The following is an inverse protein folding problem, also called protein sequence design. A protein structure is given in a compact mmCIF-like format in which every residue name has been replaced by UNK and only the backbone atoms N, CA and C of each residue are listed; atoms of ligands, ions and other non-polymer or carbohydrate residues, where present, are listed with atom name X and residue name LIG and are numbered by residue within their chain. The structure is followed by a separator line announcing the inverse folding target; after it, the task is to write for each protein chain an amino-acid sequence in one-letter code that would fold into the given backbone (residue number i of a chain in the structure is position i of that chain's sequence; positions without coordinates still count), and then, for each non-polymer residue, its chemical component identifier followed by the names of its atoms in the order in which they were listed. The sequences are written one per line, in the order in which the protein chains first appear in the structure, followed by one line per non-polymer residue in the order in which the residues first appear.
data_IF_397184571298
#
_entry.id   IF_397184571298
#
_cell.length_a   1.000
_cell.length_b   1.000
_cell.length_c   1.000
_cell.angle_alpha   90.00
_cell.angle_beta   90.00
_cell.angle_gamma   90.00
#
_symmetry.space_group_name_H-M   'P 1'
#
loop_
_entity.id
_entity.type
_entity.pdbx_description
1 polymer ?
#
# COMPACT_ATOMS: atom_id res chain seq x y z
N UNK A 1 -18.29 -16.55 -26.84
CA UNK A 1 -18.68 -16.25 -25.71
C UNK A 1 -19.05 -14.92 -24.96
N UNK A 2 -20.39 -14.77 -25.14
CA UNK A 2 -20.69 -13.59 -24.87
C UNK A 2 -20.21 -13.12 -23.29
N UNK A 3 -19.21 -11.89 -23.42
CA UNK A 3 -18.66 -11.11 -22.39
C UNK A 3 -20.15 -10.13 -21.75
N UNK A 4 -21.02 -10.99 -20.91
CA UNK A 4 -21.84 -9.99 -19.92
C UNK A 4 -20.92 -8.50 -19.43
N UNK A 5 -20.79 -7.43 -20.27
CA UNK A 5 -20.42 -6.64 -19.96
C UNK A 5 -21.26 -5.91 -19.01
N UNK A 6 -20.98 -6.46 -17.43
CA UNK A 6 -21.04 -5.82 -16.20
C UNK A 6 -20.44 -4.38 -16.37
N UNK A 7 -21.08 -3.01 -16.17
CA UNK A 7 -20.44 -1.98 -16.25
C UNK A 7 -19.75 -1.92 -14.43
N UNK A 8 -18.26 -1.80 -14.79
CA UNK A 8 -17.69 -1.76 -13.12
C UNK A 8 -18.69 -0.48 -12.51
N UNK A 9 -18.99 -0.50 -11.47
CA UNK A 9 -19.97 0.41 -10.69
C UNK A 9 -19.03 1.49 -10.43
N UNK A 10 -19.75 2.71 -10.39
CA UNK A 10 -19.16 4.05 -10.38
C UNK A 10 -18.55 4.54 -9.33
N UNK A 11 -18.77 3.87 -8.02
CA UNK A 11 -17.88 4.15 -6.86
C UNK A 11 -16.47 3.41 -6.92
N UNK A 12 -16.48 2.17 -7.20
CA UNK A 12 -15.16 1.68 -7.39
C UNK A 12 -14.31 2.25 -8.53
N UNK A 13 -14.93 2.64 -9.88
CA UNK A 13 -14.56 3.44 -10.80
C UNK A 13 -13.64 4.43 -10.35
N UNK A 14 -14.63 5.46 -9.42
CA UNK A 14 -13.83 6.09 -8.85
C UNK A 14 -12.77 6.28 -7.94
N UNK A 15 -13.20 5.41 -6.66
CA UNK A 15 -11.92 5.12 -5.94
C UNK A 15 -10.55 4.45 -6.20
N UNK A 16 -10.58 3.46 -7.10
CA UNK A 16 -9.21 3.05 -7.51
C UNK A 16 -8.40 3.94 -8.53
N UNK A 17 -9.44 4.43 -9.42
CA UNK A 17 -8.64 5.98 -10.82
C UNK A 17 -8.53 6.74 -10.12
N UNK A 18 -8.83 7.39 -8.73
CA UNK A 18 -8.52 8.67 -8.26
C UNK A 18 -7.64 8.94 -7.03
N UNK A 19 -8.87 8.24 -6.36
CA UNK A 19 -8.55 8.45 -4.44
C UNK A 19 -7.61 7.33 -4.25
N UNK A 20 -7.32 5.80 -4.58
CA UNK A 20 -6.41 5.06 -4.42
C UNK A 20 -4.85 5.55 -5.13
N UNK A 21 -4.69 5.85 -6.14
CA UNK A 21 -3.36 6.76 -6.85
C UNK A 21 -3.10 7.62 -6.20
N UNK A 22 -3.91 8.57 -5.12
CA UNK A 22 -3.50 10.06 -4.35
C UNK A 22 -2.71 9.19 -2.88
N UNK A 23 -3.43 8.36 -2.49
CA UNK A 23 -3.13 7.52 -1.16
C UNK A 23 -1.62 6.77 -1.46
N UNK A 24 -1.51 6.55 -2.71
CA UNK A 24 -0.24 5.86 -2.97
C UNK A 24 0.85 6.60 -3.03
N UNK A 25 0.60 7.56 -3.45
CA UNK A 25 1.22 8.59 -3.96
C UNK A 25 1.87 9.83 -2.70
N UNK A 26 1.14 10.21 -2.19
CA UNK A 26 1.26 10.59 -1.07
C UNK A 26 1.20 10.30 0.35
N UNK A 27 0.33 8.82 0.77
CA UNK A 27 0.54 8.18 1.61
C UNK A 27 1.70 7.00 1.51
N UNK A 28 2.29 6.63 0.77
CA UNK A 28 3.20 5.52 0.51
C UNK A 28 4.31 6.01 -0.44
N UNK A 29 4.58 6.93 -1.20
CA UNK A 29 5.56 7.31 -2.20
C UNK A 29 6.41 8.30 -1.64
N UNK A 30 5.70 9.65 -0.86
CA UNK A 30 6.25 10.57 -0.72
C UNK A 30 7.22 10.29 1.05
N UNK A 31 6.34 9.78 1.87
CA UNK A 31 6.76 9.10 2.88
C UNK A 31 7.92 8.14 2.38
N UNK A 32 7.90 7.38 1.43
CA UNK A 32 8.88 6.43 0.96
C UNK A 32 10.31 7.03 0.49
N UNK A 33 9.89 7.88 -0.24
CA UNK A 33 11.54 8.79 -1.29
C UNK A 33 11.83 9.83 -0.45
N UNK A 34 11.09 11.04 -0.07
CA UNK A 34 11.14 12.05 0.88
C UNK A 34 11.11 12.11 1.86
N UNK A 35 10.60 11.82 2.64
CA UNK A 35 10.40 11.35 4.51
C UNK A 35 10.17 9.92 5.08
N UNK A 36 11.71 9.58 4.41
CA UNK A 36 11.80 8.02 5.09
C UNK A 36 11.37 8.30 6.76
N UNK A 37 11.63 9.33 7.18
CA UNK A 37 11.47 8.73 8.77
C UNK A 37 10.41 8.91 8.99
N UNK A 38 9.03 9.25 8.14
CA UNK A 38 7.86 9.30 8.65
C UNK A 38 7.77 8.37 8.48
N UNK A 39 7.72 7.49 7.29
CA UNK A 39 7.07 6.04 6.90
C UNK A 39 7.97 5.16 7.85
N UNK A 40 9.26 5.68 8.26
CA UNK A 40 9.79 4.22 9.16
C UNK A 40 8.79 4.51 10.74
N UNK A 41 8.57 5.49 11.10
CA UNK A 41 7.50 5.81 12.16
C UNK A 41 6.31 5.06 12.22
N UNK A 42 5.62 4.96 10.70
CA UNK A 42 4.54 4.16 10.63
C UNK A 42 4.72 2.19 11.21
N UNK A 43 5.68 1.71 11.01
CA UNK A 43 6.62 0.41 11.56
C UNK A 43 7.24 0.14 12.47
N UNK A 44 8.01 1.33 12.55
CA UNK A 44 8.73 1.31 14.30
C UNK A 44 7.97 2.19 15.05
N UNK A 45 8.26 2.13 16.46
CA UNK A 45 8.06 3.00 17.61
C UNK A 45 9.49 3.64 17.14
N UNK A 46 9.28 4.78 17.32
CA UNK A 46 10.55 6.05 17.41
C UNK A 46 11.58 5.83 18.60
N UNK A 47 11.36 4.95 20.19
CA UNK A 47 12.39 4.73 21.03
C UNK A 47 12.61 3.17 20.73
N UNK A 48 12.33 2.82 19.41
CA UNK A 48 12.95 1.16 19.41
C UNK A 48 14.20 1.37 18.56
N UNK A 49 15.32 0.83 18.80
CA UNK A 49 16.53 1.04 18.14
C UNK A 49 16.47 0.77 16.72
N UNK A 50 15.38 -0.58 16.33
CA UNK A 50 15.11 -0.63 15.32
C UNK A 50 14.58 0.46 14.19
N UNK A 51 14.00 1.74 14.45
CA UNK A 51 13.78 3.12 13.88
C UNK A 51 15.04 3.52 13.55
N UNK A 52 16.35 3.50 13.73
CA UNK A 52 16.98 3.78 13.55
C UNK A 52 17.51 3.76 12.10
N UNK A 53 17.24 4.62 10.85
CA UNK A 53 17.63 4.29 9.62
C UNK A 53 19.03 4.13 9.50
N UNK A 54 19.47 3.04 8.09
CA UNK A 54 20.70 2.83 8.05
C UNK A 54 20.66 2.51 6.30
N UNK A 55 21.67 3.16 5.82
CA UNK A 55 21.66 2.90 4.04
C UNK A 55 20.75 1.89 3.57
N UNK A 56 20.92 0.54 4.41
CA UNK A 56 20.08 -0.43 3.67
C UNK A 56 18.69 -0.15 3.97
N UNK A 57 18.27 0.22 4.94
CA UNK A 57 16.81 0.84 5.00
C UNK A 57 16.70 1.94 4.05
N UNK A 58 17.24 2.69 3.50
CA UNK A 58 16.97 3.50 2.77
C UNK A 58 17.12 2.94 1.28
N UNK A 59 18.00 2.19 0.57
CA UNK A 59 17.43 1.31 -0.59
C UNK A 59 16.06 0.68 -0.79
N UNK A 60 15.77 -0.11 0.46
CA UNK A 60 14.33 -0.74 0.25
C UNK A 60 12.84 0.43 0.25
N UNK A 61 13.24 1.48 1.06
CA UNK A 61 12.76 2.71 0.86
C UNK A 61 12.29 2.98 -0.31
N UNK A 62 13.51 3.10 -0.98
CA UNK A 62 13.48 4.01 -2.38
C UNK A 62 12.57 3.00 -3.29
N UNK A 63 12.95 1.62 -2.86
CA UNK A 63 12.67 0.14 -4.26
C UNK A 63 10.78 0.66 -3.69
N UNK A 64 10.31 0.62 -2.25
CA UNK A 64 9.29 0.68 -2.17
C UNK A 64 8.61 1.94 -2.54
N UNK A 65 8.81 3.39 -2.66
CA UNK A 65 8.68 4.40 -2.88
C UNK A 65 8.60 4.51 -4.85
N UNK A 66 9.29 3.76 -5.40
CA UNK A 66 9.41 3.12 -6.43
C UNK A 66 8.25 2.77 -7.11
N UNK A 67 7.68 1.44 -6.48
CA UNK A 67 6.57 0.27 -6.37
C UNK A 67 5.25 1.17 -6.53
N UNK A 68 5.24 2.04 -5.11
CA UNK A 68 4.03 3.11 -5.03
C UNK A 68 3.80 3.66 -6.14
N UNK A 69 4.83 4.23 -6.99
CA UNK A 69 4.70 5.14 -8.47
C UNK A 69 4.29 4.23 -9.31
N UNK A 70 4.71 3.27 -9.39
CA UNK A 70 4.37 2.24 -10.18
C UNK A 70 2.74 1.95 -10.22
N UNK A 71 2.22 1.64 -9.17
CA UNK A 71 1.00 1.04 -8.90
C UNK A 71 0.15 2.20 -9.39
N UNK A 72 0.63 3.58 -8.87
CA UNK A 72 -0.52 4.69 -9.24
C UNK A 72 -0.42 5.04 -10.81
N UNK A 73 0.36 4.59 -11.24
CA UNK A 73 0.66 4.80 -12.66
C UNK A 73 0.27 3.94 -13.81
N UNK A 74 0.18 2.76 -13.09
CA UNK A 74 -1.01 1.87 -13.51
C UNK A 74 -2.39 1.97 -13.37
N UNK A 75 -2.34 2.18 -12.24
CA UNK A 75 -4.10 2.97 -11.77
C UNK A 75 -4.24 4.17 -12.53
N UNK A 76 -3.86 5.03 -13.01
CA UNK A 76 -3.93 5.84 -13.36
C UNK A 76 -4.29 5.88 -15.02
N UNK A 77 -3.12 5.29 -15.41
CA UNK A 77 -3.72 4.93 -17.40
C UNK A 77 -3.69 3.94 -17.65
N UNK A 78 -3.84 2.85 -17.03
CA UNK A 78 -4.57 1.53 -17.37
C UNK A 78 -6.09 1.38 -17.40
N UNK A 79 -6.32 1.83 -16.01
CA UNK A 79 -7.86 1.97 -15.43
C UNK A 79 -8.66 2.96 -16.11
N UNK A 80 -8.11 3.82 -16.84
CA UNK A 80 -8.47 4.92 -17.46
C UNK A 80 -8.98 4.37 -19.12
N UNK A 81 -7.80 3.51 -19.05
CA UNK A 81 -7.97 3.02 -21.05
C UNK A 81 -8.56 1.88 -21.12
N UNK A 82 -8.73 1.14 -20.13
CA UNK A 82 -9.47 -0.08 -20.54
C UNK A 82 -11.20 0.39 -19.97
N UNK A 83 -12.20 -0.54 -20.40
CA UNK A 83 -13.25 -0.64 -19.96
C UNK A 83 -13.87 -2.04 -20.19
N UNK A 84 -12.55 -3.06 -20.59
CA UNK A 84 -12.65 -4.83 -19.98
C UNK A 84 -12.78 -4.86 -18.32
N UNK A 85 -13.61 -5.77 -17.79
CA UNK A 85 -13.98 -5.78 -16.01
C UNK A 85 -12.83 -6.76 -15.89
N UNK A 86 -12.47 -7.53 -16.92
CA UNK A 86 -11.18 -8.76 -16.38
C UNK A 86 -10.01 -8.20 -16.91
N UNK A 87 -9.35 -7.07 -17.48
CA UNK A 87 -8.08 -6.86 -17.57
C UNK A 87 -8.22 -5.75 -16.02
N UNK A 88 -9.46 -4.93 -15.23
CA UNK A 88 -9.39 -4.35 -14.07
C UNK A 88 -9.30 -5.25 -13.01
N UNK A 89 -10.05 -6.42 -12.95
CA UNK A 89 -9.84 -7.18 -11.79
C UNK A 89 -8.25 -7.79 -12.09
N UNK A 90 -7.69 -8.22 -13.38
CA UNK A 90 -6.46 -8.41 -12.75
C UNK A 90 -5.44 -7.32 -12.61
N UNK A 91 -5.84 -6.22 -12.81
CA UNK A 91 -4.86 -5.15 -12.12
C UNK A 91 -5.11 -4.94 -10.74
N UNK A 92 -6.37 -4.94 -10.28
CA UNK A 92 -6.26 -5.22 -8.58
C UNK A 92 -6.01 -6.55 -7.89
N UNK A 93 -5.90 -7.87 -8.37
CA UNK A 93 -5.39 -8.71 -8.23
C UNK A 93 -3.94 -8.58 -7.90
N UNK A 94 -2.93 -7.95 -9.12
CA UNK A 94 -2.21 -8.18 -9.25
C UNK A 94 -1.27 -7.10 -8.01
N UNK A 95 -2.09 -5.70 -8.22
CA UNK A 95 -1.78 -4.88 -6.30
C UNK A 95 -1.97 -6.07 -5.10
N UNK A 96 -2.66 -6.32 -5.09
CA UNK A 96 -3.19 -7.18 -4.04
C UNK A 96 -1.62 -8.01 -3.40
N UNK A 97 -0.83 -8.61 -4.27
CA UNK A 97 0.15 -9.46 -3.50
C UNK A 97 1.15 -8.45 -2.78
N UNK A 98 1.57 -7.50 -3.17
CA UNK A 98 2.64 -6.60 -2.67
C UNK A 98 2.23 -6.39 -1.20
N UNK A 99 0.71 -5.68 -1.30
CA UNK A 99 0.22 -5.87 -0.02
C UNK A 99 -0.23 -7.02 1.19
N UNK A 100 -0.33 -7.96 0.26
CA UNK A 100 -0.19 -9.24 1.23
C UNK A 100 1.25 -9.74 1.90
N UNK A 101 2.51 -8.80 1.24
CA UNK A 101 3.73 -9.46 1.09
C UNK A 101 4.08 -8.28 2.42
N UNK A 102 3.60 -6.39 2.38
CA UNK A 102 3.72 -6.20 3.67
C UNK A 102 3.03 -6.36 4.33
N UNK A 103 1.90 -6.81 4.83
CA UNK A 103 1.40 -7.60 6.24
C UNK A 103 1.82 -7.94 6.42
N UNK A 104 2.15 -9.55 5.95
CA UNK A 104 2.98 -10.09 6.46
C UNK A 104 4.65 -9.69 7.14
N UNK A 105 5.16 -9.19 6.39
CA UNK A 105 6.56 -8.05 6.82
C UNK A 105 6.44 -7.37 8.26
N UNK A 106 5.06 -6.85 8.20
CA UNK A 106 4.67 -6.21 9.28
C UNK A 106 4.19 -6.76 10.52
N UNK A 107 3.81 -8.01 10.52
CA UNK A 107 3.59 -9.16 11.00
C UNK A 107 4.77 -9.58 11.78
N UNK A 108 5.34 -10.24 11.16
CA UNK A 108 7.07 -10.91 11.37
C UNK A 108 7.34 -9.38 12.51
N UNK A 109 8.02 -8.23 11.57
CA UNK A 109 8.04 -7.06 12.87
C UNK A 109 7.35 -7.08 14.09
N UNK A 110 6.25 -7.09 13.98
CA UNK A 110 5.46 -6.92 15.56
C UNK A 110 5.97 -8.26 16.25
N UNK A 111 5.72 -9.51 15.50
CA UNK A 111 6.35 -10.42 16.49
C UNK A 111 7.76 -10.18 16.79
N UNK A 112 8.76 -9.94 16.36
CA UNK A 112 10.06 -9.79 16.63
C UNK A 112 10.24 -8.79 17.94
N UNK A 113 8.88 -7.96 17.77
CA UNK A 113 9.09 -7.12 18.80
C UNK A 113 8.22 -7.24 20.07
N UNK A 114 7.59 -8.38 20.18
CA UNK A 114 6.45 -8.84 21.25
C UNK A 114 5.28 -7.90 21.58
N UNK A 115 4.60 -7.09 20.39
CA UNK A 115 3.59 -6.46 20.70
C UNK A 115 2.44 -6.92 19.63
N UNK A 116 2.69 -8.21 19.21
CA UNK A 116 1.79 -8.66 18.29
C UNK A 116 -0.07 -8.66 19.19
N UNK A 117 -0.22 -8.25 20.62
CA UNK A 117 -1.00 -7.78 21.08
C UNK A 117 -1.68 -6.22 20.79
N UNK A 118 -3.39 -6.79 20.62
CA UNK A 118 -3.92 -5.38 19.94
C UNK A 118 -3.89 -4.00 20.88
N UNK A 119 -3.86 -4.03 22.13
CA UNK A 119 -3.86 -2.98 22.71
C UNK A 119 -2.51 -2.25 22.96
N UNK A 120 -1.69 -2.92 21.76
CA UNK A 120 0.10 -2.49 21.77
C UNK A 120 -0.06 -1.29 20.95
N UNK A 121 -1.15 -1.63 19.72
CA UNK A 121 -0.81 -0.88 18.67
C UNK A 121 -0.75 0.43 18.63
N UNK A 122 -0.17 1.25 18.12
CA UNK A 122 -0.04 2.69 17.87
C UNK A 122 -1.16 3.77 16.94
N UNK A 123 -1.94 4.31 17.05
CA UNK A 123 -3.04 5.07 15.81
C UNK A 123 -2.17 5.14 14.61
N UNK A 124 -1.06 5.19 13.86
CA UNK A 124 -0.44 5.61 13.36
C UNK A 124 -0.36 3.57 12.13
N UNK A 125 -0.18 2.69 13.62
CA UNK A 125 -0.56 1.14 13.47
C UNK A 125 -1.17 0.75 12.97
N UNK A 126 -2.79 1.47 13.10
CA UNK A 126 -3.75 1.18 13.03
C UNK A 126 -4.62 1.80 11.90
N UNK A 127 -3.54 2.82 11.23
CA UNK A 127 -4.04 3.16 10.19
C UNK A 127 -3.50 2.36 9.04
N UNK A 128 -2.49 1.34 9.19
CA UNK A 128 -2.05 0.41 8.15
C UNK A 128 -2.46 -0.82 8.45
N UNK A 129 -3.41 -1.05 9.24
CA UNK A 129 -3.85 -2.63 9.82
C UNK A 129 -5.72 -1.79 8.72
N UNK A 130 -5.93 -0.39 9.10
CA UNK A 130 -7.52 0.42 8.41
C UNK A 130 -7.40 0.03 7.00
N UNK A 131 -6.22 0.11 6.07
CA UNK A 131 -6.32 0.06 5.12
C UNK A 131 -6.75 -1.55 4.49
N UNK A 132 -6.52 -2.37 5.02
CA UNK A 132 -7.16 -4.00 4.83
C UNK A 132 -8.19 -4.00 4.08
N UNK A 133 -9.56 -3.36 4.08
CA UNK A 133 -10.39 -3.22 3.34
C UNK A 133 -10.68 -2.50 2.56
N UNK A 134 -9.56 -2.06 1.88
CA UNK A 134 -9.78 -0.65 0.67
C UNK A 134 -8.72 -0.92 -0.34
N UNK A 135 -7.82 -2.22 0.30
CA UNK A 135 -6.84 -2.61 -0.94
C UNK A 135 -8.10 -3.90 -1.29
N UNK A 136 -8.23 -3.73 -2.72
CA UNK A 136 -9.12 -4.78 -3.28
C UNK A 136 -9.37 -6.46 -3.75
#
# INVERSE_FOLDING_TARGET
MAQSSHPIPAPYRIFFTFIDPVIGLGGGAYPALIDPDLMMSAFFPASHPWSRRTPSHTMLLHQLGGFYILCAFLQIFMLRYTTNVNIWNFLQDATLFPDITMYYGYWVVLGAQERLSADKLRLGEWAVLLSLPFVP
#
